data_IF_661802127210
#
_entry.id   IF_661802127210
#
_cell.length_a   1.000
_cell.length_b   1.000
_cell.length_c   1.000
_cell.angle_alpha   90.00
_cell.angle_beta   90.00
_cell.angle_gamma   90.00
#
_symmetry.space_group_name_H-M   'P 1'
#
loop_
_entity.id
_entity.type
_entity.pdbx_description
1 polymer ?
#
# COMPACT_ATOMS: atom_id res chain seq x y z
N UNK A 1 -6.96 -24.43 -5.33
CA UNK A 1 -6.32 -23.23 -5.11
C UNK A 1 -7.08 -22.18 -4.75
N UNK A 2 -7.23 -21.62 -3.64
CA UNK A 2 -7.70 -20.75 -3.21
C UNK A 2 -7.65 -19.22 -4.57
N UNK A 3 -8.62 -18.38 -4.86
CA UNK A 3 -8.45 -17.07 -5.32
C UNK A 3 -8.01 -16.25 -4.42
N UNK A 4 -6.82 -15.93 -4.72
CA UNK A 4 -6.10 -14.93 -3.63
C UNK A 4 -6.21 -13.86 -4.16
N UNK A 5 -6.26 -12.67 -3.64
CA UNK A 5 -6.71 -10.86 -4.11
C UNK A 5 -5.53 -10.34 -4.75
N UNK A 6 -4.73 -11.34 -5.25
CA UNK A 6 -3.63 -11.17 -6.44
C UNK A 6 -4.05 -11.79 -7.77
N UNK A 7 -4.70 -12.27 -7.57
CA UNK A 7 -5.74 -12.82 -8.93
C UNK A 7 -6.60 -11.94 -10.23
N UNK A 8 -7.01 -10.98 -9.06
CA UNK A 8 -7.89 -9.73 -9.31
C UNK A 8 -7.45 -8.87 -10.35
N UNK A 9 -7.15 -8.55 -11.49
CA UNK A 9 -6.69 -7.68 -12.18
C UNK A 9 -6.18 -6.58 -11.66
N UNK A 10 -5.13 -5.62 -11.06
CA UNK A 10 -4.76 -4.50 -10.80
C UNK A 10 -5.20 -3.22 -11.93
N UNK A 11 -5.56 -2.04 -11.47
CA UNK A 11 -6.25 -0.69 -12.29
C UNK A 11 -5.20 -0.50 -12.57
N UNK A 12 -4.84 -0.18 -14.03
CA UNK A 12 -3.73 0.47 -14.59
C UNK A 12 -3.07 2.19 -14.36
N UNK A 13 -2.12 1.84 -14.59
CA UNK A 13 -1.01 3.65 -14.04
C UNK A 13 -2.42 5.04 -14.46
N UNK A 14 -2.23 5.86 -14.40
CA UNK A 14 -2.60 6.86 -14.85
C UNK A 14 -1.82 7.62 -15.32
N UNK A 15 -1.70 8.70 -16.41
CA UNK A 15 -0.96 9.36 -17.61
C UNK A 15 0.20 9.83 -16.74
N UNK A 16 0.10 10.45 -15.26
CA UNK A 16 1.39 10.83 -14.46
C UNK A 16 2.28 9.56 -13.78
N UNK A 17 1.67 8.84 -13.42
CA UNK A 17 2.42 7.32 -12.98
C UNK A 17 2.77 6.70 -13.69
N UNK A 18 2.59 6.85 -14.96
CA UNK A 18 3.58 6.27 -16.15
C UNK A 18 4.21 6.82 -16.44
N UNK A 19 4.48 8.78 -16.52
CA UNK A 19 5.42 9.21 -17.16
C UNK A 19 6.18 8.68 -16.26
N UNK A 20 6.13 8.94 -14.02
CA UNK A 20 6.91 8.91 -13.20
C UNK A 20 7.71 7.78 -12.94
N UNK A 21 7.26 6.40 -13.58
CA UNK A 21 7.38 5.21 -14.00
C UNK A 21 8.54 5.16 -14.85
N UNK A 22 8.38 5.77 -16.18
CA UNK A 22 9.47 5.50 -16.94
C UNK A 22 10.49 7.17 -16.69
N UNK A 23 10.59 7.86 -16.28
CA UNK A 23 11.26 8.95 -16.14
C UNK A 23 12.32 8.92 -14.65
N UNK A 24 11.40 8.26 -13.69
CA UNK A 24 12.42 8.48 -12.41
C UNK A 24 13.85 7.61 -12.60
N UNK A 25 13.99 6.87 -13.13
CA UNK A 25 15.23 6.09 -13.39
C UNK A 25 16.71 7.10 -13.89
N UNK A 26 15.63 7.60 -15.15
CA UNK A 26 16.76 8.52 -15.50
C UNK A 26 16.62 10.15 -14.86
N UNK A 27 16.12 10.65 -14.01
CA UNK A 27 16.25 11.48 -12.65
C UNK A 27 16.89 11.09 -11.74
N UNK A 28 17.19 10.05 -11.26
CA UNK A 28 17.87 9.03 -10.16
C UNK A 28 19.00 9.42 -10.79
N UNK A 29 19.81 8.77 -11.66
CA UNK A 29 20.75 8.75 -12.23
C UNK A 29 21.42 10.39 -12.38
N UNK A 30 20.29 11.10 -12.38
CA UNK A 30 21.35 12.57 -12.62
C UNK A 30 21.53 13.10 -10.96
N UNK A 31 20.12 12.58 -10.29
CA UNK A 31 20.75 13.08 -8.64
C UNK A 31 20.80 11.33 -7.93
N UNK A 32 21.89 11.01 -7.76
CA UNK A 32 22.05 9.51 -6.99
C UNK A 32 21.87 9.88 -4.77
N UNK A 33 22.07 10.81 -4.91
CA UNK A 33 21.88 11.66 -3.41
C UNK A 33 20.41 12.23 -2.89
N UNK A 34 19.87 12.48 -3.91
CA UNK A 34 18.47 12.89 -3.82
C UNK A 34 17.50 11.83 -3.26
N UNK A 35 17.12 12.52 -2.18
CA UNK A 35 15.78 11.32 -1.29
C UNK A 35 14.32 11.29 -2.12
N UNK A 36 14.00 10.13 -2.30
CA UNK A 36 12.62 9.57 -3.38
C UNK A 36 11.81 11.01 -3.35
N UNK A 37 11.54 11.42 -2.23
CA UNK A 37 10.49 12.67 -2.16
C UNK A 37 10.78 13.76 -2.79
N UNK A 38 12.27 14.18 -3.01
CA UNK A 38 12.91 15.12 -3.96
C UNK A 38 12.52 15.17 -5.12
N UNK A 39 12.98 13.65 -5.90
CA UNK A 39 13.08 13.34 -6.77
C UNK A 39 11.33 13.40 -7.84
N UNK A 40 10.33 12.73 -6.56
CA UNK A 40 9.19 12.84 -6.85
C UNK A 40 8.17 14.31 -7.46
N UNK A 41 9.02 15.16 -6.50
CA UNK A 41 8.72 16.78 -6.64
C UNK A 41 9.46 17.09 -8.27
N UNK A 42 10.80 16.92 -8.06
CA UNK A 42 11.15 17.50 -9.42
C UNK A 42 10.58 16.77 -10.53
N UNK A 43 9.71 15.52 -10.58
CA UNK A 43 9.44 14.95 -11.46
C UNK A 43 7.74 15.60 -12.26
N UNK A 44 7.16 15.92 -10.52
CA UNK A 44 6.06 16.68 -10.65
C UNK A 44 6.20 17.90 -11.45
N UNK A 45 6.96 18.20 -11.10
CA UNK A 45 7.61 19.80 -11.57
C UNK A 45 7.18 19.74 -13.60
N UNK A 46 8.39 18.31 -13.15
CA UNK A 46 8.68 18.44 -15.09
C UNK A 46 7.37 18.35 -15.86
N UNK A 47 6.26 17.20 -15.10
CA UNK A 47 5.20 16.89 -15.52
C UNK A 47 4.10 17.80 -15.46
N UNK A 48 4.15 19.13 -15.02
CA UNK A 48 3.84 20.37 -15.46
C UNK A 48 3.77 21.06 -16.20
N UNK A 49 5.34 21.18 -16.49
CA UNK A 49 5.86 21.74 -17.43
C UNK A 49 5.54 20.90 -19.05
N UNK A 50 5.58 19.95 -19.21
CA UNK A 50 5.61 18.86 -20.73
C UNK A 50 4.58 19.85 -21.02
N UNK A 51 4.53 19.74 -22.36
CA UNK A 51 3.47 20.15 -23.12
C UNK A 51 2.29 19.42 -23.30
N UNK A 52 1.23 19.69 -23.84
CA UNK A 52 0.06 18.95 -23.83
C UNK A 52 -0.05 17.59 -25.05
N UNK A 53 0.93 18.04 -26.44
CA UNK A 53 1.07 17.08 -26.70
C UNK A 53 1.61 15.61 -26.65
N UNK A 54 2.95 15.89 -25.66
CA UNK A 54 3.52 14.60 -24.72
C UNK A 54 2.59 14.70 -23.96
N UNK A 55 1.92 15.49 -22.97
CA UNK A 55 1.02 14.52 -22.05
C UNK A 55 -0.46 13.74 -22.38
N UNK A 56 -0.74 13.99 -24.02
CA UNK A 56 -2.00 13.58 -24.52
C UNK A 56 -0.93 11.82 -25.10
N UNK A 57 -0.16 11.31 -25.19
CA UNK A 57 0.46 10.26 -25.64
C UNK A 57 0.21 9.30 -23.98
N UNK A 58 0.73 9.77 -23.00
CA UNK A 58 0.14 9.00 -21.85
C UNK A 58 -1.22 8.94 -21.41
N UNK A 59 -2.13 9.73 -21.99
CA UNK A 59 -3.63 9.87 -21.52
C UNK A 59 -4.04 8.59 -22.88
N UNK A 60 -3.61 9.05 -23.88
CA UNK A 60 -3.71 8.00 -25.22
C UNK A 60 -3.70 6.31 -24.35
N UNK A 61 -2.26 6.41 -23.80
CA UNK A 61 -1.56 4.88 -23.94
C UNK A 61 -2.71 4.20 -22.11
N UNK A 62 -2.73 5.41 -21.33
CA UNK A 62 -3.62 5.03 -20.21
C UNK A 62 -5.24 4.47 -20.68
N UNK A 63 -5.29 5.30 -21.96
CA UNK A 63 -7.21 4.90 -22.29
C UNK A 63 -7.09 3.36 -22.79
N UNK A 64 -6.09 2.97 -23.41
CA UNK A 64 -6.00 1.30 -24.17
C UNK A 64 -5.84 0.52 -23.17
N UNK A 65 -4.96 1.00 -21.60
CA UNK A 65 -5.25 0.01 -20.68
C UNK A 65 -6.13 0.22 -19.72
N UNK A 66 -6.87 0.96 -20.02
CA UNK A 66 -7.98 0.71 -19.01
C UNK A 66 -9.00 0.15 -19.62
N UNK A 67 -9.23 -0.12 -21.02
CA UNK A 67 -10.14 -0.64 -22.01
C UNK A 67 -9.67 -2.30 -21.98
N UNK A 68 -8.68 -2.65 -21.83
CA UNK A 68 -7.41 -3.73 -21.71
C UNK A 68 -8.18 -4.01 -19.82
N UNK A 69 -7.75 -3.74 -18.93
CA UNK A 69 -8.42 -3.76 -17.42
C UNK A 69 -9.41 -3.94 -17.64
N UNK A 70 -10.63 -3.29 -18.39
CA UNK A 70 -12.07 -3.80 -18.18
C UNK A 70 -12.63 -5.19 -18.94
N UNK A 71 -11.57 -5.32 -20.22
CA UNK A 71 -12.33 -6.80 -20.52
C UNK A 71 -11.62 -7.97 -19.63
N UNK A 72 -9.88 -7.82 -18.59
CA UNK A 72 -9.75 -8.47 -17.92
C UNK A 72 -10.44 -8.66 -16.25
N UNK A 73 -11.11 -7.80 -16.37
CA UNK A 73 -11.87 -7.52 -14.98
C UNK A 73 -12.84 -8.08 -15.35
N UNK A 74 -13.43 -7.97 -16.46
CA UNK A 74 -15.15 -8.77 -16.88
C UNK A 74 -14.82 -10.44 -16.96
N UNK A 75 -13.73 -10.58 -17.52
CA UNK A 75 -13.22 -12.24 -17.73
C UNK A 75 -12.90 -12.87 -16.31
N UNK A 76 -11.97 -12.23 -15.40
CA UNK A 76 -12.21 -12.36 -14.30
C UNK A 76 -13.68 -12.43 -13.21
N UNK A 77 -14.45 -11.34 -13.35
CA UNK A 77 -15.60 -11.36 -12.65
C UNK A 77 -16.64 -12.51 -12.96
N UNK A 78 -16.58 -12.98 -14.42
CA UNK A 78 -17.15 -14.11 -15.08
C UNK A 78 -16.46 -15.63 -14.43
N UNK A 79 -15.21 -15.89 -14.32
CA UNK A 79 -14.98 -16.91 -13.58
C UNK A 79 -15.10 -17.20 -11.70
N UNK A 80 -15.85 -16.51 -11.20
CA UNK A 80 -16.42 -16.18 -9.89
C UNK A 80 -17.22 -16.86 -9.25
N UNK A 81 -17.34 -18.14 -8.43
CA UNK A 81 -18.61 -18.07 -7.76
C UNK A 81 -19.09 -17.62 -7.05
N UNK A 82 -20.42 -17.27 -7.21
CA UNK A 82 -21.04 -16.28 -5.98
C UNK A 82 -20.43 -16.36 -4.45
N UNK A 83 -19.88 -17.17 -3.86
CA UNK A 83 -19.60 -17.73 -2.38
C UNK A 83 -17.80 -17.23 -2.19
N UNK A 84 -17.62 -16.93 -3.76
CA UNK A 84 -15.71 -16.31 -3.61
C UNK A 84 -16.10 -14.75 -3.88
N UNK A 85 -17.37 -14.44 -4.14
CA UNK A 85 -17.43 -12.91 -4.51
C UNK A 85 -17.61 -12.66 -3.34
N UNK A 86 -18.81 -13.09 -2.73
CA UNK A 86 -19.14 -12.97 -1.33
C UNK A 86 -17.65 -12.45 0.20
N UNK A 87 -16.83 -13.83 -0.78
CA UNK A 87 -15.74 -13.92 0.48
C UNK A 87 -15.18 -12.70 -0.08
N UNK A 88 -14.83 -12.03 -0.88
CA UNK A 88 -13.71 -11.48 -1.33
C UNK A 88 -14.68 -10.03 -1.35
N UNK A 89 -15.83 -9.78 -1.26
CA UNK A 89 -16.54 -8.51 -0.54
C UNK A 89 -15.83 -8.32 0.66
N UNK A 90 -16.48 -9.27 1.90
CA UNK A 90 -16.01 -9.41 2.95
C UNK A 90 -14.45 -9.07 3.35
N UNK A 91 -13.86 -9.55 2.98
CA UNK A 91 -12.19 -9.32 3.08
C UNK A 91 -12.33 -7.74 2.60
N UNK A 92 -12.79 -7.45 1.62
CA UNK A 92 -12.36 -5.86 1.28
C UNK A 92 -13.05 -4.91 2.47
N UNK A 93 -14.29 -5.58 3.25
CA UNK A 93 -14.70 -4.50 4.21
C UNK A 93 -13.78 -4.87 5.66
N UNK A 94 -13.51 -5.81 5.69
CA UNK A 94 -12.49 -6.09 7.28
C UNK A 94 -11.26 -4.79 6.63
N UNK A 95 -10.48 -5.06 5.27
CA UNK A 95 -9.58 -4.18 5.65
C UNK A 95 -9.62 -2.79 5.36
N UNK A 96 -10.83 -2.28 4.33
CA UNK A 96 -11.36 -1.04 4.93
C UNK A 96 -11.39 -0.95 6.27
N UNK A 97 -12.47 -1.69 7.20
CA UNK A 97 -12.43 -0.99 8.65
C UNK A 97 -11.32 -0.76 9.24
N UNK A 98 -10.28 -1.80 9.41
CA UNK A 98 -8.97 -2.01 9.64
C UNK A 98 -8.04 -0.60 9.38
N UNK A 99 -8.21 0.21 7.75
CA UNK A 99 -7.41 1.14 7.61
C UNK A 99 -8.39 2.55 8.24
N UNK A 100 -9.40 2.47 7.96
CA UNK A 100 -9.92 3.29 9.59
C UNK A 100 -9.83 3.25 10.34
N UNK A 101 -9.87 2.20 11.41
CA UNK A 101 -9.38 2.21 12.72
C UNK A 101 -8.07 2.63 12.74
N UNK A 102 -7.36 2.35 11.87
CA UNK A 102 -5.50 2.85 11.92
C UNK A 102 -5.63 4.22 11.42
N UNK A 103 -6.12 4.80 10.96
CA UNK A 103 -6.56 6.21 10.36
C UNK A 103 -6.49 7.03 11.92
N UNK A 104 -7.51 6.68 12.30
CA UNK A 104 -8.59 7.11 13.86
C UNK A 104 -7.19 6.86 14.97
N UNK A 105 -6.75 5.98 14.97
CA UNK A 105 -5.30 5.77 16.02
C UNK A 105 -4.21 7.04 15.90
N UNK A 106 -3.97 6.72 14.29
CA UNK A 106 -3.07 7.86 14.34
C UNK A 106 -3.35 9.33 14.48
N UNK A 107 -4.62 10.14 14.06
CA UNK A 107 -5.58 10.98 14.58
C UNK A 107 -4.99 11.45 16.06
N UNK A 108 -5.61 10.33 16.88
CA UNK A 108 -5.84 10.32 18.22
C UNK A 108 -4.36 10.75 19.08
N UNK A 109 -3.52 9.53 18.45
CA UNK A 109 -2.06 10.04 18.45
C UNK A 109 -1.14 11.71 18.70
N UNK A 110 -1.96 12.29 17.09
CA UNK A 110 -1.30 13.06 17.03
C UNK A 110 -2.01 14.41 17.58
N UNK A 111 -3.26 14.12 18.31
CA UNK A 111 -3.93 14.98 18.65
C UNK A 111 -3.20 15.03 20.99
N UNK A 112 -2.17 13.87 20.63
CA UNK A 112 -1.92 13.52 22.00
C UNK A 112 -3.01 13.19 23.02
N UNK A 113 -3.68 12.49 22.87
CA UNK A 113 -4.84 11.46 23.67
C UNK A 113 -4.07 10.92 25.04
N UNK A 114 -4.10 11.27 25.71
CA UNK A 114 -3.50 10.44 26.92
C UNK A 114 -3.57 9.00 26.93
N UNK A 115 -2.62 8.08 27.06
CA UNK A 115 -2.82 6.69 27.38
C UNK A 115 -3.49 5.93 28.47
N UNK A 116 -4.30 5.46 27.92
CA UNK A 116 -4.78 4.35 29.13
C UNK A 116 -4.04 4.08 30.13
N UNK A 117 -4.32 4.28 31.70
CA UNK A 117 -3.91 3.85 32.80
C UNK A 117 -3.22 2.29 32.51
N UNK A 118 -2.34 2.10 33.30
CA UNK A 118 -1.24 0.47 33.33
C UNK A 118 -2.75 -0.55 33.96
N UNK A 119 -2.99 -1.61 33.48
CA UNK A 119 -3.64 -2.51 34.50
C UNK A 119 -2.09 -3.04 35.86
N UNK A 120 -2.73 -3.45 36.62
CA UNK A 120 -1.50 -4.02 37.67
C UNK A 120 -0.55 -5.52 36.93
N UNK A 121 -1.40 -6.51 35.99
CA UNK A 121 -0.94 -7.40 34.89
C UNK A 121 0.38 -6.02 34.21
N UNK A 122 0.04 -5.25 33.65
CA UNK A 122 0.89 -4.47 32.88
C UNK A 122 2.11 -3.55 33.72
N UNK A 123 2.16 -3.69 34.91
CA UNK A 123 3.09 -3.04 35.91
C UNK A 123 4.18 -4.19 36.08
N UNK A 124 2.99 -5.33 36.48
CA UNK A 124 4.28 -6.13 36.70
C UNK A 124 4.83 -6.61 35.56
N UNK A 125 4.40 -6.69 34.57
CA UNK A 125 4.75 -6.98 33.04
C UNK A 125 6.03 -5.82 33.10
N UNK A 126 5.25 -4.70 32.87
CA UNK A 126 6.84 -3.49 32.62
C UNK A 126 7.78 -4.10 33.55
N UNK A 127 7.57 -4.06 34.97
CA UNK A 127 8.88 -4.03 35.89
C UNK A 127 9.92 -5.99 35.78
N UNK A 128 9.23 -6.66 35.46
CA UNK A 128 9.52 -8.35 35.60
C UNK A 128 10.13 -8.84 34.15
N UNK A 129 9.66 -7.87 32.88
CA UNK A 129 9.57 -8.52 32.01
C UNK A 129 11.19 -8.56 31.58
N UNK A 130 12.08 -7.65 32.01
CA UNK A 130 13.63 -7.98 31.76
C UNK A 130 14.62 -8.70 32.28
N UNK A 131 13.66 -9.36 33.43
CA UNK A 131 14.50 -10.75 34.39
C UNK A 131 14.02 -11.58 34.41
N UNK A 132 12.18 -11.65 33.40
CA UNK A 132 12.16 -13.01 33.23
C UNK A 132 13.04 -13.50 31.94
N UNK A 133 13.48 -14.94 32.73
CA UNK A 133 14.29 -15.77 32.44
C UNK A 133 13.28 -16.58 31.24
N UNK A 134 13.58 -16.54 29.94
CA UNK A 134 12.38 -17.44 29.37
C UNK A 134 12.66 -17.19 27.24
N UNK A 135 12.45 -18.21 26.95
CA UNK A 135 13.03 -17.80 25.01
C UNK A 135 12.12 -16.68 25.02
N UNK A 136 12.74 -15.91 24.28
CA UNK A 136 12.10 -14.49 23.96
C UNK A 136 10.93 -14.76 22.67
N UNK A 137 9.77 -14.38 22.80
CA UNK A 137 9.05 -15.05 21.33
C UNK A 137 9.65 -14.57 19.85
N UNK A 138 11.09 -13.56 20.20
CA UNK A 138 11.49 -13.24 19.20
C UNK A 138 12.76 -14.38 18.30
N UNK A 139 13.04 -15.02 19.96
CA UNK A 139 14.14 -16.29 19.66
C UNK A 139 13.75 -17.03 19.15
N UNK A 140 12.41 -17.75 18.88
CA UNK A 140 11.80 -19.07 18.62
C UNK A 140 11.68 -18.80 17.18
N UNK A 141 11.97 -17.73 16.10
CA UNK A 141 11.38 -17.71 14.96
C UNK A 141 12.74 -18.21 14.35
N UNK A 142 13.93 -18.17 14.91
CA UNK A 142 15.40 -18.27 14.04
C UNK A 142 16.03 -19.53 14.33
N UNK A 143 15.29 -20.26 15.23
CA UNK A 143 15.20 -21.89 15.71
C UNK A 143 15.17 -22.82 14.38
N UNK A 144 14.17 -22.03 13.48
CA UNK A 144 13.47 -23.29 12.56
C UNK A 144 14.18 -23.29 11.00
N UNK A 145 15.51 -22.70 10.90
CA UNK A 145 16.15 -22.62 9.57
C UNK A 145 17.28 -23.70 10.51
#
# INVERSE_FOLDING_TARGET
RGISSDQRPKRPLTAYFRFLKENRPAFREKNPEASNMELIKKLAGAWKELPASQKQVYEEARKTDWQRYGEQLAKYKAQLTPAQAAALKEERRKQLAKRRSLRAKRELTVLGKPKRPRSGLNIFVSENFQESEGISPVVSQDRLF
#
